data_IF_419077073680
#
_entry.id   IF_419077073680
#
_cell.length_a   1.000
_cell.length_b   1.000
_cell.length_c   1.000
_cell.angle_alpha   90.00
_cell.angle_beta   90.00
_cell.angle_gamma   90.00
#
_symmetry.space_group_name_H-M   'P 1'
#
loop_
_entity.id
_entity.type
_entity.pdbx_description
1 polymer ?
#
# COMPACT_ATOMS: atom_id res chain seq x y z
N UNK A 1 8.71 8.32 30.41
CA UNK A 1 8.57 8.41 29.42
C UNK A 1 7.33 7.36 28.70
N UNK A 2 6.31 8.09 28.39
CA UNK A 2 5.06 7.64 28.12
C UNK A 2 5.48 6.90 26.56
N UNK A 3 5.60 5.54 26.27
CA UNK A 3 5.28 4.94 24.96
C UNK A 3 3.75 4.97 24.50
N UNK A 4 3.39 5.44 23.33
CA UNK A 4 2.20 5.49 22.81
C UNK A 4 2.05 4.03 21.47
N UNK A 5 1.08 3.36 22.14
CA UNK A 5 1.02 2.20 21.45
C UNK A 5 0.22 2.10 20.22
N UNK A 6 0.97 1.87 19.31
CA UNK A 6 -0.14 2.08 18.07
C UNK A 6 -0.65 0.44 17.96
N UNK A 7 -2.09 0.15 17.82
CA UNK A 7 -2.76 -0.69 18.14
C UNK A 7 -2.10 -1.73 16.55
N UNK A 8 -2.59 -3.03 16.36
CA UNK A 8 -1.78 -3.96 15.39
C UNK A 8 -2.37 -3.63 14.59
N UNK A 9 -3.98 -2.97 14.25
CA UNK A 9 -4.83 -2.76 13.21
C UNK A 9 -4.36 -1.00 12.64
N UNK A 10 -3.70 -0.17 13.29
CA UNK A 10 -3.19 0.56 12.76
C UNK A 10 -1.53 0.78 12.20
N UNK A 11 -1.07 -0.39 12.84
CA UNK A 11 -0.06 -0.71 12.58
C UNK A 11 0.58 -1.38 10.74
N UNK A 12 -0.42 -2.31 10.77
CA UNK A 12 -1.15 -2.80 9.47
C UNK A 12 -1.31 -1.90 8.60
N UNK A 13 -2.53 -0.84 8.90
CA UNK A 13 -2.79 -0.11 7.91
C UNK A 13 -1.21 0.80 7.44
N UNK A 14 -0.61 1.32 8.53
CA UNK A 14 0.67 1.87 8.12
C UNK A 14 1.33 1.55 7.27
N UNK A 15 2.21 0.29 7.71
CA UNK A 15 2.91 -0.47 6.32
C UNK A 15 2.35 -0.81 4.85
N UNK A 16 0.55 -1.07 4.81
CA UNK A 16 0.03 -1.15 3.68
C UNK A 16 0.06 -0.01 2.73
N UNK A 17 -0.13 1.23 3.91
CA UNK A 17 -0.04 2.74 3.29
C UNK A 17 1.50 2.48 2.86
N UNK A 18 2.79 2.35 3.18
CA UNK A 18 3.90 2.55 2.59
C UNK A 18 4.16 1.62 1.68
N UNK A 19 3.30 0.09 1.17
CA UNK A 19 3.91 -0.66 0.02
C UNK A 19 3.23 -0.18 -0.80
N UNK A 20 1.81 0.78 -0.37
CA UNK A 20 1.13 1.13 -1.53
C UNK A 20 1.63 2.45 -2.47
N UNK A 21 2.43 3.27 -1.45
CA UNK A 21 3.55 4.19 -1.83
C UNK A 21 4.42 3.69 -3.00
N UNK A 22 5.10 2.86 -2.32
CA UNK A 22 6.35 2.17 -2.96
C UNK A 22 6.27 1.55 -4.47
N UNK A 23 4.40 0.55 -4.30
CA UNK A 23 3.88 0.17 -5.25
C UNK A 23 3.79 1.29 -6.65
N UNK A 24 3.04 2.68 -5.96
CA UNK A 24 2.83 3.65 -7.37
C UNK A 24 3.88 4.69 -7.73
N UNK A 25 4.97 4.28 -7.08
CA UNK A 25 6.44 4.77 -7.28
C UNK A 25 7.17 4.01 -8.92
N UNK A 26 6.93 2.56 -8.09
CA UNK A 26 7.83 1.94 -9.17
C UNK A 26 6.76 1.87 -10.50
N UNK A 27 5.40 1.85 -10.54
CA UNK A 27 4.61 1.83 -11.64
C UNK A 27 4.72 2.72 -12.36
N UNK A 28 4.63 4.01 -11.75
CA UNK A 28 5.51 5.45 -12.83
C UNK A 28 6.72 5.54 -13.28
N UNK A 29 7.37 4.95 -12.19
CA UNK A 29 8.86 5.00 -12.67
C UNK A 29 8.82 3.82 -14.35
N UNK A 30 8.37 2.64 -14.01
CA UNK A 30 8.57 1.91 -15.52
C UNK A 30 7.35 2.44 -16.70
N UNK A 31 6.36 3.46 -16.12
CA UNK A 31 5.66 3.78 -17.52
C UNK A 31 6.64 5.10 -17.97
N UNK A 32 7.38 5.83 -17.34
CA UNK A 32 8.40 6.43 -17.62
C UNK A 32 9.94 5.91 -18.64
N UNK A 33 10.08 4.75 -18.21
CA UNK A 33 11.80 4.81 -18.29
C UNK A 33 11.46 3.16 -18.35
N UNK A 34 10.78 2.39 -18.83
CA UNK A 34 10.19 1.20 -19.17
C UNK A 34 9.19 1.08 -20.27
N UNK A 35 9.12 0.83 -21.47
CA UNK A 35 8.02 0.69 -22.16
C UNK A 35 7.39 -0.62 -22.47
N UNK A 36 7.93 -1.51 -21.38
CA UNK A 36 7.71 -3.31 -21.33
C UNK A 36 6.62 -3.18 -20.71
N UNK A 37 5.25 -3.63 -21.88
CA UNK A 37 3.99 -3.80 -21.36
C UNK A 37 3.67 -4.64 -20.06
N UNK A 38 4.26 -5.68 -20.07
CA UNK A 38 4.02 -7.15 -19.06
C UNK A 38 4.55 -6.18 -17.55
N UNK A 39 5.74 -5.53 -18.08
CA UNK A 39 6.58 -4.82 -16.36
C UNK A 39 5.07 -4.14 -16.11
N UNK A 40 4.53 -2.96 -16.33
CA UNK A 40 3.60 -2.27 -16.29
C UNK A 40 2.46 -2.92 -16.15
N UNK A 41 2.08 -4.16 -16.41
CA UNK A 41 0.88 -5.11 -16.23
C UNK A 41 1.04 -5.68 -14.50
N UNK A 42 2.40 -6.17 -14.46
CA UNK A 42 2.29 -6.40 -12.92
C UNK A 42 2.32 -5.62 -11.93
N UNK A 43 3.54 -4.69 -12.28
CA UNK A 43 2.83 -3.33 -11.43
C UNK A 43 1.89 -2.85 -11.15
N UNK A 44 1.08 -3.10 -12.08
CA UNK A 44 -0.37 -2.50 -12.23
C UNK A 44 -1.56 -3.16 -11.11
N UNK A 45 -0.86 -4.95 -11.04
CA UNK A 45 -1.49 -5.83 -10.14
C UNK A 45 -1.12 -5.55 -8.83
N UNK A 46 0.59 -5.19 -8.43
CA UNK A 46 0.61 -4.68 -7.33
C UNK A 46 0.13 -3.65 -6.49
N UNK A 47 -0.13 -2.54 -7.57
CA UNK A 47 -1.07 -1.12 -6.91
C UNK A 47 -2.15 -1.35 -6.23
N UNK A 48 -3.04 -2.30 -6.95
CA UNK A 48 -4.41 -2.67 -7.16
C UNK A 48 -4.30 -3.62 -5.97
N UNK A 49 -3.35 -4.80 -5.72
CA UNK A 49 -3.46 -5.74 -4.32
C UNK A 49 -3.39 -4.75 -3.08
N UNK A 50 -2.08 -3.62 -3.45
CA UNK A 50 -2.61 -2.77 -2.08
C UNK A 50 -3.27 -1.80 -1.60
N UNK A 51 -4.00 -1.56 -3.05
CA UNK A 51 -5.60 -0.82 -2.58
C UNK A 51 -6.22 -0.97 -1.57
N UNK A 52 -6.79 -2.37 -2.47
CA UNK A 52 -7.38 -2.97 -1.49
C UNK A 52 -6.70 -3.68 0.01
N UNK A 53 -5.55 -3.75 0.15
CA UNK A 53 -5.32 -4.36 1.31
C UNK A 53 -5.07 -3.18 2.28
N UNK A 54 -5.20 -1.73 1.60
CA UNK A 54 -5.07 -0.78 2.49
C UNK A 54 -6.32 -0.51 3.01
N UNK A 55 -7.67 0.10 1.99
CA UNK A 55 -8.73 -0.10 2.25
C UNK A 55 -9.57 -1.25 3.46
N UNK A 56 -9.42 -2.76 3.31
CA UNK A 56 -9.37 -3.70 3.89
C UNK A 56 -9.08 -2.37 5.77
N UNK A 57 -8.08 -2.70 5.92
CA UNK A 57 -6.80 -2.22 6.90
C UNK A 57 -7.47 -0.88 7.65
N UNK A 58 -8.60 0.00 6.96
CA UNK A 58 -9.25 0.84 7.40
C UNK A 58 -10.07 0.70 7.79
N UNK A 59 -10.84 -0.27 7.04
CA UNK A 59 -11.96 -0.83 8.01
C UNK A 59 -12.13 -1.08 9.09
N UNK A 60 -10.86 -2.10 9.22
CA UNK A 60 -10.10 -2.49 10.35
C UNK A 60 -9.88 -1.79 11.68
N UNK A 61 -9.30 -0.63 11.49
CA UNK A 61 -9.28 0.69 12.00
C UNK A 61 -10.28 1.50 12.61
N UNK A 62 -11.62 1.90 11.94
CA UNK A 62 -12.58 2.54 12.00
C UNK A 62 -13.43 1.35 13.01
N UNK A 63 -13.48 -0.18 12.58
CA UNK A 63 -14.52 -0.78 13.47
C UNK A 63 -13.96 -1.02 15.03
N UNK A 64 -12.81 -1.02 14.84
CA UNK A 64 -12.19 -1.30 16.17
C UNK A 64 -12.18 -0.16 16.92
N UNK A 65 -12.01 1.12 16.57
CA UNK A 65 -12.08 2.31 16.80
C UNK A 65 -13.50 2.94 17.40
#
# INVERSE_FOLDING_TARGET
>A
MKLVSVSHEQSRLNFFRDQLATANRRLDWSMKHNPDWYDQAEKGEVVSFYEWAVNMAEKEVNDNG
#
